data_IF_299509715284
#
_entry.id   IF_299509715284
#
_cell.length_a   1.000
_cell.length_b   1.000
_cell.length_c   1.000
_cell.angle_alpha   90.00
_cell.angle_beta   90.00
_cell.angle_gamma   90.00
#
_symmetry.space_group_name_H-M   'P 1'
#
loop_
_entity.id
_entity.type
_entity.pdbx_description
1 polymer ?
#
# COMPACT_ATOMS: atom_id res chain seq x y z
N UNK A 1 -5.18 -24.34 46.48
CA UNK A 1 -5.70 -24.81 45.44
C UNK A 1 -6.56 -23.39 44.91
N UNK A 2 -6.74 -22.62 44.20
CA UNK A 2 -6.31 -22.08 42.98
C UNK A 2 -6.22 -20.77 42.26
N UNK A 3 -5.44 -20.27 42.44
CA UNK A 3 -5.34 -18.76 41.64
C UNK A 3 -5.43 -18.55 40.39
N UNK A 4 -7.12 -18.55 39.96
CA UNK A 4 -7.26 -18.64 38.99
C UNK A 4 -6.65 -16.96 38.14
N UNK A 5 -5.65 -17.30 37.62
CA UNK A 5 -5.07 -15.86 36.85
C UNK A 5 -6.65 -15.43 35.81
N UNK A 6 -6.56 -13.87 35.94
CA UNK A 6 -7.51 -13.13 35.42
C UNK A 6 -6.38 -13.13 34.21
N UNK A 7 -6.19 -13.82 32.84
CA UNK A 7 -5.48 -13.21 32.01
C UNK A 7 -6.11 -12.08 31.68
N UNK A 8 -5.24 -10.91 30.67
CA UNK A 8 -5.55 -9.66 30.42
C UNK A 8 -6.35 -9.53 29.43
N UNK A 9 -7.11 -8.97 29.11
CA UNK A 9 -7.96 -8.70 28.27
C UNK A 9 -7.34 -9.04 26.86
N UNK A 10 -6.08 -8.45 26.98
CA UNK A 10 -5.24 -8.22 25.82
C UNK A 10 -4.28 -9.22 25.47
N UNK A 11 -3.90 -10.64 26.50
CA UNK A 11 -3.55 -11.74 26.17
C UNK A 11 -4.71 -12.52 25.49
N UNK A 12 -6.29 -12.30 25.78
CA UNK A 12 -7.32 -13.37 25.12
C UNK A 12 -7.35 -12.73 24.15
N UNK A 13 -7.41 -11.52 23.47
CA UNK A 13 -7.45 -11.68 22.11
C UNK A 13 -6.35 -11.33 21.26
N UNK A 14 -5.23 -11.57 22.01
CA UNK A 14 -3.71 -12.10 21.03
C UNK A 14 -4.00 -13.92 20.60
N UNK A 15 -4.87 -14.25 21.59
CA UNK A 15 -4.50 -15.97 21.72
C UNK A 15 -6.04 -16.00 20.72
N UNK A 16 -6.75 -15.72 20.65
CA UNK A 16 -7.68 -15.68 19.33
C UNK A 16 -7.16 -15.91 18.27
N UNK A 17 -6.68 -14.25 18.41
CA UNK A 17 -5.76 -14.25 16.67
C UNK A 17 -4.80 -15.33 16.09
N UNK A 18 -4.60 -16.50 17.16
CA UNK A 18 -3.92 -17.00 16.83
C UNK A 18 -4.27 -18.09 15.66
N UNK A 19 -5.45 -19.15 15.56
CA UNK A 19 -6.33 -20.08 15.60
C UNK A 19 -7.29 -19.17 14.35
N UNK A 20 -7.09 -19.48 13.46
CA UNK A 20 -8.17 -19.37 11.76
C UNK A 20 -9.97 -19.53 12.53
N UNK A 21 -10.61 -18.74 12.77
CA UNK A 21 -12.11 -18.60 13.21
C UNK A 21 -12.51 -17.80 12.35
N UNK A 22 -14.22 -17.61 12.51
CA UNK A 22 -15.19 -16.88 12.10
C UNK A 22 -14.62 -15.68 12.20
N UNK A 23 -14.45 -15.37 13.05
CA UNK A 23 -13.92 -13.70 12.58
C UNK A 23 -12.77 -13.26 11.80
N UNK A 24 -11.76 -14.19 11.30
CA UNK A 24 -10.77 -14.44 10.36
C UNK A 24 -11.70 -14.69 9.00
N UNK A 25 -12.56 -15.12 8.91
CA UNK A 25 -13.27 -15.34 7.83
C UNK A 25 -14.14 -13.87 7.00
N UNK A 26 -14.53 -13.67 8.54
CA UNK A 26 -15.57 -12.51 8.27
C UNK A 26 -14.45 -11.16 7.60
N UNK A 27 -13.51 -11.14 8.42
CA UNK A 27 -12.21 -10.10 7.70
C UNK A 27 -11.76 -10.50 6.54
N UNK A 28 -11.37 -11.79 5.82
CA UNK A 28 -10.83 -12.25 4.75
C UNK A 28 -12.13 -11.51 3.53
N UNK A 29 -13.84 -11.49 3.90
CA UNK A 29 -14.76 -11.15 3.45
C UNK A 29 -14.74 -9.80 2.93
N UNK A 30 -14.47 -9.24 4.15
CA UNK A 30 -14.41 -7.54 4.13
C UNK A 30 -13.19 -7.35 3.33
N UNK A 31 -11.93 -8.15 3.76
CA UNK A 31 -10.57 -7.82 2.60
C UNK A 31 -10.73 -7.76 0.71
N UNK A 32 -11.73 -9.16 0.50
CA UNK A 32 -11.95 -9.31 -0.78
C UNK A 32 -12.95 -7.88 -1.49
N UNK A 33 -13.47 -7.75 -0.79
CA UNK A 33 -14.51 -6.82 -1.06
C UNK A 33 -13.99 -5.04 -1.17
N UNK A 34 -13.32 -5.08 -0.42
CA UNK A 34 -12.91 -3.40 -0.37
C UNK A 34 -11.18 -3.66 -1.31
N UNK A 35 -10.47 -4.75 -1.64
CA UNK A 35 -9.24 -4.98 -1.46
C UNK A 35 -7.95 -4.63 -1.12
N UNK A 36 -8.20 -3.50 0.16
CA UNK A 36 -7.52 -2.67 0.65
C UNK A 36 -8.20 -1.97 1.77
N UNK A 37 -7.67 -1.74 3.09
CA UNK A 37 -7.82 -1.14 4.71
C UNK A 37 -7.11 -0.62 5.24
N UNK A 38 -7.13 0.66 5.66
CA UNK A 38 -6.41 1.39 6.62
C UNK A 38 -6.24 0.45 7.73
N UNK A 39 -4.86 -0.26 8.69
CA UNK A 39 -4.16 -1.04 8.88
C UNK A 39 -4.95 -0.97 10.22
N UNK A 40 -5.36 0.01 11.25
CA UNK A 40 -6.28 0.47 12.35
C UNK A 40 -7.87 0.25 11.93
N UNK A 41 -8.60 0.17 11.20
CA UNK A 41 -9.83 -0.43 10.74
C UNK A 41 -9.50 -1.52 10.43
N UNK A 42 -8.55 -1.89 9.85
CA UNK A 42 -8.58 -3.82 9.76
C UNK A 42 -8.62 -4.10 11.27
N UNK A 43 -7.79 -3.47 12.16
CA UNK A 43 -7.94 -4.31 13.41
C UNK A 43 -9.38 -4.14 14.03
N UNK A 44 -9.69 -3.27 14.24
CA UNK A 44 -11.17 -2.62 14.96
C UNK A 44 -12.31 -3.45 14.31
N UNK A 45 -11.78 -4.09 13.00
CA UNK A 45 -12.96 -4.87 12.66
C UNK A 45 -12.53 -5.84 13.05
N UNK A 46 -11.60 -6.79 13.24
CA UNK A 46 -11.40 -8.16 13.93
C UNK A 46 -11.67 -8.19 15.20
N UNK A 47 -11.67 -7.13 15.76
CA UNK A 47 -12.17 -6.96 17.77
C UNK A 47 -13.40 -7.27 17.13
N UNK A 48 -14.23 -6.08 16.75
CA UNK A 48 -16.08 -6.07 16.14
C UNK A 48 -16.57 -7.50 15.79
N UNK A 49 -15.96 -8.29 15.33
CA UNK A 49 -15.63 -9.48 15.29
C UNK A 49 -15.80 -10.21 16.18
N UNK A 50 -14.65 -10.25 17.06
CA UNK A 50 -14.65 -11.28 18.16
C UNK A 50 -15.31 -11.34 19.21
N UNK A 51 -15.82 -9.96 19.38
CA UNK A 51 -17.17 -9.32 20.62
C UNK A 51 -18.33 -9.87 20.06
N UNK A 52 -18.51 -9.64 18.36
CA UNK A 52 -19.98 -10.89 18.26
C UNK A 52 -19.88 -11.79 18.51
N UNK A 53 -19.03 -12.73 17.76
CA UNK A 53 -19.05 -14.36 18.23
C UNK A 53 -18.99 -15.41 19.62
N UNK A 54 -18.18 -13.72 20.68
CA UNK A 54 -17.87 -14.61 21.96
C UNK A 54 -18.87 -14.40 22.91
N UNK A 55 -19.30 -14.85 22.61
CA UNK A 55 -20.67 -15.11 23.56
C UNK A 55 -20.49 -15.05 25.45
N UNK A 56 -19.21 -15.53 25.72
CA UNK A 56 -18.73 -15.67 27.28
C UNK A 56 -17.86 -14.29 27.44
N UNK A 57 -18.83 -13.35 28.09
CA UNK A 57 -18.76 -12.26 28.77
C UNK A 57 -17.20 -11.67 28.92
N UNK A 58 -16.72 -11.87 28.00
CA UNK A 58 -15.42 -11.19 28.09
C UNK A 58 -15.07 -9.89 27.39
N UNK A 59 -14.26 -8.79 28.55
CA UNK A 59 -14.68 -7.51 27.45
C UNK A 59 -13.45 -7.02 27.03
N UNK A 60 -13.64 -7.69 25.43
CA UNK A 60 -11.96 -7.30 24.74
C UNK A 60 -12.08 -5.93 24.97
N UNK A 61 -11.08 -5.22 25.30
CA UNK A 61 -10.71 -4.12 25.13
C UNK A 61 -10.23 -3.23 23.79
N UNK A 62 -9.96 -2.21 23.48
CA UNK A 62 -9.77 -2.08 21.81
C UNK A 62 -8.26 -1.57 22.17
N UNK A 63 -7.26 -2.20 21.47
CA UNK A 63 -6.01 -2.44 21.38
C UNK A 63 -5.43 -0.90 21.21
N UNK A 64 -4.33 -0.68 22.30
CA UNK A 64 -3.06 0.35 22.07
C UNK A 64 -2.28 0.49 20.60
N UNK A 65 -1.86 1.28 20.31
CA UNK A 65 -0.81 1.40 19.31
C UNK A 65 0.05 0.33 19.00
N UNK A 66 0.70 -0.40 20.29
CA UNK A 66 1.80 -1.49 20.22
C UNK A 66 1.51 -2.44 19.99
N UNK A 67 -0.10 -2.67 20.62
CA UNK A 67 -1.05 -3.81 20.62
C UNK A 67 -1.44 -4.13 19.01
N UNK A 68 -1.72 -2.95 18.83
CA UNK A 68 -2.94 -3.19 17.38
C UNK A 68 -0.97 -3.71 16.52
N UNK A 69 -0.25 -3.22 16.34
CA UNK A 69 0.79 -3.76 15.58
C UNK A 69 0.98 -5.20 15.66
N UNK A 70 1.28 -5.51 17.02
CA UNK A 70 1.23 -6.91 17.61
C UNK A 70 0.51 -8.06 16.63
N UNK A 71 -0.98 -7.02 17.15
CA UNK A 71 -1.94 -8.10 15.92
C UNK A 71 -2.05 -8.30 14.62
N UNK A 72 -2.02 -7.10 14.23
CA UNK A 72 -1.91 -7.12 13.06
C UNK A 72 -0.94 -8.13 12.30
N UNK A 73 0.63 -8.27 12.72
CA UNK A 73 1.32 -9.21 12.24
C UNK A 73 0.59 -10.59 12.71
N UNK A 74 0.35 -11.19 13.65
CA UNK A 74 -0.31 -12.18 13.65
C UNK A 74 -1.78 -12.36 13.06
N UNK A 75 -2.48 -11.55 12.63
CA UNK A 75 -3.62 -11.97 12.20
C UNK A 75 -3.23 -11.84 10.36
N UNK A 76 -2.10 -11.24 10.07
CA UNK A 76 -1.22 -11.66 8.35
C UNK A 76 -1.29 -13.03 8.74
N UNK A 77 -0.46 -13.48 9.81
CA UNK A 77 0.17 -14.56 9.38
C UNK A 77 -1.05 -15.87 9.22
N UNK A 78 -1.70 -15.40 10.54
CA UNK A 78 -2.98 -17.00 9.99
C UNK A 78 -3.60 -17.02 9.11
N UNK A 79 -3.84 -15.65 8.37
CA UNK A 79 -4.62 -15.52 7.26
C UNK A 79 -3.88 -16.13 6.58
N UNK A 80 -2.58 -15.80 5.89
CA UNK A 80 -2.31 -15.65 4.99
C UNK A 80 -2.01 -17.25 4.62
N UNK A 81 -1.86 -17.91 6.28
CA UNK A 81 -1.63 -19.52 6.05
C UNK A 81 -3.16 -20.19 5.34
N UNK A 82 -4.30 -19.80 5.93
CA UNK A 82 -5.05 -20.07 5.15
C UNK A 82 -5.75 -19.87 3.66
N UNK A 83 -4.99 -18.76 3.18
CA UNK A 83 -5.19 -17.87 1.95
C UNK A 83 -4.29 -18.63 0.71
N UNK A 84 -3.02 -19.46 1.06
CA UNK A 84 -2.00 -20.01 0.68
C UNK A 84 -2.78 -20.69 -0.79
N UNK A 85 -3.85 -21.25 -0.43
CA UNK A 85 -4.39 -21.99 -2.01
C UNK A 85 -5.42 -21.66 -2.67
N UNK A 86 -5.47 -20.68 -2.49
CA UNK A 86 -6.05 -19.39 -3.26
C UNK A 86 -5.29 -18.66 -4.00
N UNK A 87 -3.92 -18.89 -3.86
CA UNK A 87 -2.72 -17.97 -4.54
C UNK A 87 -3.19 -16.58 -3.88
N UNK A 88 -3.57 -15.98 -2.98
CA UNK A 88 -4.30 -14.88 -2.08
C UNK A 88 -3.35 -14.58 -1.18
N UNK A 89 -3.00 -13.49 -0.70
CA UNK A 89 -2.14 -12.95 0.04
C UNK A 89 -2.26 -11.66 1.01
N UNK A 90 -2.80 -11.21 2.25
CA UNK A 90 -2.25 -10.06 2.90
C UNK A 90 -0.82 -9.32 3.06
N UNK A 91 -0.76 -8.26 3.28
CA UNK A 91 0.53 -7.67 2.85
C UNK A 91 0.11 -6.36 3.28
N UNK A 92 0.94 -5.71 4.22
CA UNK A 92 1.12 -4.32 5.02
C UNK A 92 1.35 -3.52 3.64
N UNK A 93 1.21 -2.39 3.49
CA UNK A 93 1.70 -1.11 2.28
C UNK A 93 1.04 0.23 3.00
N UNK A 94 2.33 0.97 3.13
CA UNK A 94 2.50 2.11 3.13
C UNK A 94 1.92 3.17 2.25
N UNK A 95 1.59 3.80 2.29
CA UNK A 95 0.86 5.43 1.11
C UNK A 95 2.17 5.92 1.10
N UNK A 96 2.37 6.08 -0.22
CA UNK A 96 3.69 6.94 -0.75
C UNK A 96 3.43 8.32 -0.97
N UNK A 97 2.18 8.78 -0.63
CA UNK A 97 1.75 10.56 -0.72
C UNK A 97 1.90 10.86 0.76
N UNK A 98 1.65 9.92 1.65
CA UNK A 98 1.25 10.58 2.99
C UNK A 98 2.40 9.83 3.88
N UNK A 99 2.08 9.99 5.36
CA UNK A 99 3.11 9.20 6.33
C UNK A 99 2.52 9.11 7.59
N UNK A 100 1.17 8.96 7.73
CA UNK A 100 0.12 8.58 8.48
C UNK A 100 -0.52 7.41 8.66
N UNK A 101 -0.82 6.67 7.26
CA UNK A 101 -1.79 5.86 6.53
C UNK A 101 -0.81 4.81 6.86
N UNK A 102 -0.23 3.37 7.10
CA UNK A 102 -0.62 2.19 6.66
C UNK A 102 -2.03 1.45 6.74
N UNK A 103 -1.42 0.76 5.63
CA UNK A 103 -2.64 -0.27 5.07
C UNK A 103 -2.40 -1.72 4.86
N UNK A 104 -3.52 -2.37 5.37
CA UNK A 104 -3.47 -3.50 4.72
C UNK A 104 -3.91 -4.33 3.04
N UNK A 105 -3.60 -4.89 2.42
CA UNK A 105 -3.20 -4.88 0.92
C UNK A 105 -3.58 -6.48 0.62
N UNK A 106 -4.88 -6.77 -0.20
CA UNK A 106 -4.96 -7.94 -0.59
C UNK A 106 -4.46 -8.25 -2.09
N UNK A 107 -3.65 -9.28 -2.16
CA UNK A 107 -2.48 -9.71 -3.42
C UNK A 107 -2.92 -11.03 -3.73
N UNK A 108 -2.82 -10.57 -5.49
CA UNK A 108 -3.37 -12.19 -6.00
C UNK A 108 -1.66 -12.49 -6.31
N UNK A 109 -1.06 -13.54 -6.19
CA UNK A 109 -0.19 -13.98 -6.69
C UNK A 109 -0.64 -14.56 -8.56
N UNK A 110 -1.75 -14.47 -8.91
CA UNK A 110 -1.63 -15.11 -9.81
C UNK A 110 -1.11 -13.76 -11.01
N UNK A 111 -0.79 -13.57 -12.52
CA UNK A 111 -0.05 -12.91 -13.40
C UNK A 111 -1.33 -11.41 -13.31
N UNK A 112 -0.59 -10.13 -13.35
CA UNK A 112 -0.66 -8.82 -13.14
C UNK A 112 -1.85 -8.93 -14.61
N UNK A 113 -1.85 -9.28 -15.86
CA UNK A 113 -2.62 -9.59 -16.72
C UNK A 113 -3.84 -9.75 -16.61
N UNK A 114 -3.93 -11.17 -15.66
CA UNK A 114 -4.89 -11.74 -15.90
C UNK A 114 -5.78 -11.29 -14.83
N UNK A 115 -4.85 -10.56 -13.64
CA UNK A 115 -5.58 -9.91 -12.56
C UNK A 115 -6.47 -8.12 -12.36
N UNK A 116 -6.10 -7.59 -13.68
CA UNK A 116 -6.76 -6.35 -14.32
C UNK A 116 -8.24 -6.79 -14.51
N UNK A 117 -7.93 -7.96 -15.56
CA UNK A 117 -9.17 -8.36 -16.18
C UNK A 117 -9.89 -9.49 -15.30
N UNK A 118 -9.57 -10.47 -14.48
CA UNK A 118 -10.51 -11.23 -13.64
C UNK A 118 -10.89 -10.33 -12.39
N UNK A 119 -10.35 -9.68 -11.51
CA UNK A 119 -10.79 -8.66 -10.99
C UNK A 119 -11.47 -7.79 -10.66
N UNK A 120 -11.39 -6.87 -12.00
CA UNK A 120 -11.83 -5.36 -12.18
C UNK A 120 -12.95 -5.57 -13.62
N UNK A 121 -13.11 -7.08 -14.12
CA UNK A 121 -13.62 -6.97 -15.50
C UNK A 121 -13.53 -6.38 -16.21
N UNK A 122 -12.35 -5.63 -16.16
CA UNK A 122 -12.14 -4.42 -17.53
C UNK A 122 -12.10 -4.88 -19.08
N UNK A 123 -12.72 -4.63 -20.03
CA UNK A 123 -12.42 -4.82 -21.20
C UNK A 123 -11.38 -4.50 -21.87
N UNK A 124 -10.77 -5.28 -22.95
CA UNK A 124 -9.27 -5.00 -23.26
C UNK A 124 -8.85 -3.63 -23.67
N UNK A 125 -10.00 -2.82 -23.82
CA UNK A 125 -9.54 -0.92 -24.40
C UNK A 125 -9.59 -0.67 -23.13
N UNK A 126 -10.43 -1.01 -21.72
CA UNK A 126 -9.98 -0.39 -20.65
C UNK A 126 -9.08 -0.73 -20.13
N UNK A 127 -8.51 -1.77 -20.20
CA UNK A 127 -7.22 -2.49 -19.54
C UNK A 127 -6.07 -1.58 -20.38
N UNK A 128 -6.16 -1.17 -21.73
CA UNK A 128 -4.86 -0.36 -22.61
C UNK A 128 -5.14 1.08 -22.37
N UNK A 129 -6.07 1.72 -21.58
CA UNK A 129 -6.25 2.77 -21.41
C UNK A 129 -5.66 3.21 -20.10
N UNK A 130 -5.68 1.94 -19.24
CA UNK A 130 -5.45 2.40 -17.66
C UNK A 130 -3.92 1.74 -17.60
N UNK A 131 -3.15 1.22 -18.64
CA UNK A 131 -1.70 0.91 -18.87
C UNK A 131 -1.40 2.34 -19.20
N UNK A 132 -1.73 3.27 -20.32
CA UNK A 132 -1.29 4.57 -20.60
C UNK A 132 -1.27 5.25 -19.42
N UNK A 133 -2.08 5.60 -18.59
CA UNK A 133 -2.41 6.26 -17.24
C UNK A 133 -1.56 5.75 -16.32
N UNK A 134 -1.02 4.26 -16.49
CA UNK A 134 0.52 4.00 -15.40
C UNK A 134 1.38 4.53 -15.63
N UNK A 135 1.58 4.28 -17.39
CA UNK A 135 2.86 4.76 -18.15
C UNK A 135 3.14 6.01 -17.82
N UNK A 136 1.99 7.12 -17.77
CA UNK A 136 2.33 8.26 -17.86
C UNK A 136 2.47 9.03 -16.42
N UNK A 137 1.80 8.23 -15.33
CA UNK A 137 2.09 8.31 -13.83
C UNK A 137 3.46 8.01 -13.42
N UNK A 138 3.83 6.63 -14.07
CA UNK A 138 5.49 6.15 -13.95
C UNK A 138 6.31 7.24 -14.06
N UNK A 139 6.28 7.66 -15.35
CA UNK A 139 6.90 8.52 -16.13
C UNK A 139 7.10 10.34 -15.77
N UNK A 140 6.18 11.00 -14.97
CA UNK A 140 5.82 12.09 -14.10
C UNK A 140 6.98 12.23 -13.40
N UNK A 141 7.19 13.06 -13.41
CA UNK A 141 8.21 14.10 -12.60
C UNK A 141 7.37 13.62 -10.64
N UNK A 142 6.50 14.15 -10.44
CA UNK A 142 6.15 13.80 -9.42
C UNK A 142 4.97 12.44 -8.99
N UNK A 143 5.03 11.60 -10.10
CA UNK A 143 4.32 10.20 -9.90
C UNK A 143 2.49 10.75 -9.42
N UNK A 144 2.39 11.66 -10.50
CA UNK A 144 1.00 12.12 -10.47
C UNK A 144 0.78 12.72 -12.29
N UNK A 145 -0.17 12.81 -12.46
CA UNK A 145 -0.70 13.54 -14.02
C UNK A 145 -1.90 13.98 -13.56
N UNK A 146 -2.20 15.33 -14.30
CA UNK A 146 -3.39 16.21 -14.75
C UNK A 146 -4.79 15.25 -14.82
N UNK A 147 -6.20 15.31 -14.14
CA UNK A 147 -7.04 14.64 -15.10
C UNK A 147 -7.38 15.08 -16.78
N UNK A 148 -6.96 16.06 -16.57
CA UNK A 148 -7.27 16.51 -18.08
C UNK A 148 -6.61 15.89 -19.15
N UNK A 149 -5.60 15.44 -18.74
CA UNK A 149 -4.49 14.44 -19.44
C UNK A 149 -4.90 13.16 -19.56
N UNK A 150 -5.64 12.50 -18.88
CA UNK A 150 -5.30 11.13 -18.24
C UNK A 150 -6.83 11.10 -19.42
N UNK A 151 -7.69 12.17 -19.38
CA UNK A 151 -8.93 11.93 -20.46
C UNK A 151 -8.49 11.86 -21.41
N UNK A 152 -7.85 13.16 -22.30
CA UNK A 152 -7.45 12.89 -23.06
C UNK A 152 -6.79 11.91 -24.13
N UNK A 153 -5.79 11.37 -23.01
CA UNK A 153 -5.27 10.43 -23.52
C UNK A 153 -6.04 8.94 -24.43
N UNK A 154 -7.10 8.71 -23.68
CA UNK A 154 -8.72 8.02 -24.63
C UNK A 154 -8.41 8.61 -25.60
N UNK A 155 -8.47 9.82 -26.16
CA UNK A 155 -9.30 10.87 -27.32
C UNK A 155 -8.42 10.54 -28.16
N UNK A 156 -6.97 10.15 -28.04
CA UNK A 156 -6.18 9.70 -28.97
C UNK A 156 -5.87 8.26 -29.49
N UNK A 157 -6.06 7.17 -28.29
CA UNK A 157 -6.23 6.01 -28.45
C UNK A 157 -7.34 5.15 -29.57
N UNK A 158 -8.80 6.11 -29.33
CA UNK A 158 -10.03 5.52 -29.90
C UNK A 158 -9.74 6.14 -31.06
N UNK A 159 -9.19 6.28 -32.54
CA UNK A 159 -9.40 6.57 -33.92
C UNK A 159 -10.11 5.61 -34.08
N UNK A 160 -9.87 3.88 -33.19
CA UNK A 160 -10.72 2.93 -33.91
C UNK A 160 -11.86 2.56 -33.19
N UNK A 161 -13.22 3.30 -33.71
CA UNK A 161 -14.75 2.60 -33.09
C UNK A 161 -15.28 1.98 -31.93
N UNK A 162 -14.20 1.86 -31.36
CA UNK A 162 -14.54 1.40 -29.44
C UNK A 162 -14.46 2.58 -28.26
N UNK A 163 -16.07 3.14 -28.39
CA UNK A 163 -15.96 4.08 -27.15
C UNK A 163 -15.36 3.55 -25.75
N UNK A 164 -14.58 4.11 -25.26
CA UNK A 164 -14.66 3.98 -23.71
C UNK A 164 -14.96 5.00 -23.25
N UNK A 165 -16.05 4.76 -22.01
CA UNK A 165 -16.03 5.95 -21.04
C UNK A 165 -14.93 6.59 -20.39
N UNK A 166 -14.17 6.98 -20.48
CA UNK A 166 -13.15 7.88 -19.31
C UNK A 166 -13.45 7.91 -18.18
N UNK A 167 -14.25 8.83 -18.31
CA UNK A 167 -14.78 9.36 -16.59
C UNK A 167 -15.14 8.33 -15.78
N UNK A 168 -15.83 7.26 -16.42
CA UNK A 168 -16.73 6.70 -15.67
C UNK A 168 -15.38 5.35 -15.99
N UNK A 169 -14.38 4.98 -16.28
CA UNK A 169 -13.54 3.78 -16.18
C UNK A 169 -12.64 4.88 -14.69
N UNK A 170 -12.62 5.78 -15.13
CA UNK A 170 -11.23 6.80 -14.00
C UNK A 170 -12.03 6.64 -12.61
N UNK A 171 -13.68 7.00 -12.84
CA UNK A 171 -14.07 6.67 -11.38
C UNK A 171 -13.93 6.15 -10.25
N UNK A 172 -14.28 4.60 -11.67
CA UNK A 172 -14.53 3.01 -11.15
C UNK A 172 -13.07 2.82 -10.53
N UNK A 173 -11.69 3.47 -11.16
CA UNK A 173 -10.37 2.96 -10.91
C UNK A 173 -10.33 3.64 -9.37
N UNK A 174 -10.77 4.67 -9.32
CA UNK A 174 -10.82 5.67 -8.02
C UNK A 174 -11.83 4.76 -6.79
N UNK A 175 -12.91 4.37 -7.47
CA UNK A 175 -13.74 3.88 -6.01
C UNK A 175 -12.94 2.55 -5.73
N UNK A 176 -12.35 1.78 -6.82
CA UNK A 176 -11.74 0.64 -6.24
C UNK A 176 -10.41 0.60 -5.60
N UNK A 177 -9.71 2.11 -5.30
CA UNK A 177 -8.69 2.29 -4.36
C UNK A 177 -7.22 2.31 -5.53
N UNK A 178 -7.70 1.69 -6.70
CA UNK A 178 -6.40 1.46 -7.54
C UNK A 178 -6.20 3.59 -8.26
N UNK A 179 -6.52 4.23 -8.18
CA UNK A 179 -6.20 5.59 -8.37
C UNK A 179 -6.26 6.09 -7.04
N UNK A 180 -5.82 7.36 -7.07
CA UNK A 180 -6.54 8.54 -6.42
C UNK A 180 -6.84 9.78 -6.78
N UNK A 181 -7.57 10.30 -6.56
CA UNK A 181 -7.99 11.85 -7.23
C UNK A 181 -8.01 12.73 -6.22
N UNK A 182 -7.06 13.95 -7.13
CA UNK A 182 -6.87 15.02 -5.72
C UNK A 182 -8.11 16.41 -6.53
N UNK A 183 -8.83 16.13 -5.75
CA UNK A 183 -10.10 16.86 -6.59
C UNK A 183 -9.62 18.83 -6.62
N UNK A 184 -8.59 18.75 -5.62
CA UNK A 184 -7.96 20.05 -5.55
C UNK A 184 -7.09 20.56 -6.38
N UNK A 185 -6.44 19.87 -6.86
CA UNK A 185 -5.13 19.86 -7.71
C UNK A 185 -5.56 19.40 -9.00
N UNK A 186 -6.74 18.97 -8.75
CA UNK A 186 -7.04 17.74 -10.07
C UNK A 186 -6.47 16.88 -11.03
N UNK A 187 -5.43 16.58 -10.23
CA UNK A 187 -4.32 15.43 -10.13
C UNK A 187 -4.59 13.81 -9.50
N UNK A 188 -4.08 13.30 -11.06
CA UNK A 188 -4.65 11.75 -10.36
C UNK A 188 -3.35 10.83 -10.32
N UNK A 189 -3.08 10.21 -9.23
CA UNK A 189 -1.75 9.30 -8.96
C UNK A 189 -2.26 7.83 -8.86
N UNK A 190 -1.46 7.22 -8.38
CA UNK A 190 -1.77 5.38 -7.92
C UNK A 190 -1.94 5.93 -6.66
N UNK A 191 -3.10 4.19 -6.21
CA UNK A 191 -3.21 4.16 -4.78
C UNK A 191 -2.41 3.72 -4.18
N UNK A 192 -2.10 3.70 -2.89
CA UNK A 192 -0.99 2.25 -2.08
C UNK A 192 -1.90 0.96 -2.27
N UNK A 193 -2.80 0.86 -2.77
CA UNK A 193 -3.54 -0.76 -3.25
C UNK A 193 -2.54 -0.98 -4.70
N UNK A 194 -2.98 0.10 -5.90
CA UNK A 194 -2.32 0.12 -7.41
C UNK A 194 -0.53 0.09 -7.19
N UNK A 195 -0.03 0.84 -6.58
CA UNK A 195 1.37 0.57 -6.13
C UNK A 195 1.49 -0.83 -5.71
N UNK A 196 1.00 -1.57 -4.71
CA UNK A 196 1.02 -2.92 -4.05
C UNK A 196 1.11 -3.93 -5.46
N UNK A 197 -0.01 -3.65 -6.16
CA UNK A 197 -0.27 -4.82 -6.37
C UNK A 197 0.61 -4.80 -8.23
N UNK A 198 0.79 -3.63 -8.35
CA UNK A 198 1.32 -3.37 -9.62
C UNK A 198 3.00 -3.69 -9.57
N UNK A 199 3.49 -3.66 -8.40
CA UNK A 199 4.70 -4.47 -8.16
C UNK A 199 5.62 -4.95 -9.65
N UNK A 200 4.90 -6.36 -9.48
CA UNK A 200 5.78 -7.05 -11.16
C UNK A 200 5.47 -6.59 -11.94
N UNK A 201 4.22 -5.52 -12.76
CA UNK A 201 4.60 -4.98 -14.01
C UNK A 201 5.35 -4.22 -14.09
N UNK A 202 5.31 -3.35 -12.96
CA UNK A 202 6.43 -2.48 -12.77
C UNK A 202 7.92 -3.14 -12.94
N UNK A 203 8.04 -4.38 -12.35
CA UNK A 203 9.28 -5.10 -12.93
C UNK A 203 9.43 -5.31 -13.75
N UNK A 204 8.79 -5.72 -14.82
CA UNK A 204 8.24 -5.96 -16.50
C UNK A 204 8.57 -4.47 -17.42
N UNK A 205 8.95 -3.40 -16.50
CA UNK A 205 8.57 -2.50 -17.68
C UNK A 205 9.55 -1.37 -17.22
N UNK A 206 10.40 -2.06 -16.11
CA UNK A 206 11.49 -0.74 -15.07
C UNK A 206 11.94 -0.13 -15.80
N UNK A 207 12.74 -0.76 -17.17
CA UNK A 207 13.93 0.29 -17.89
C UNK A 207 12.88 1.06 -18.85
N UNK A 208 11.71 1.20 -18.99
CA UNK A 208 10.96 2.31 -19.59
C UNK A 208 10.43 2.89 -18.96
N UNK A 209 9.57 2.72 -18.09
CA UNK A 209 9.85 3.76 -16.52
C UNK A 209 10.76 4.63 -15.92
N UNK A 210 12.40 4.50 -16.11
CA UNK A 210 13.29 4.82 -14.96
C UNK A 210 12.90 4.72 -13.69
N UNK A 211 12.05 3.89 -13.19
CA UNK A 211 12.06 3.81 -11.86
C UNK A 211 12.70 2.60 -11.08
N UNK A 212 12.66 3.79 -9.97
CA UNK A 212 14.00 3.46 -8.73
C UNK A 212 13.60 2.80 -7.74
N UNK A 213 14.55 1.71 -7.59
CA UNK A 213 14.30 0.71 -6.19
C UNK A 213 14.49 1.07 -5.12
N UNK A 214 13.28 1.14 -4.08
CA UNK A 214 14.10 1.49 -2.90
C UNK A 214 15.25 0.78 -1.87
N UNK A 215 16.35 1.22 -1.61
CA UNK A 215 17.39 0.49 -0.73
C UNK A 215 17.24 -0.73 0.40
N UNK A 216 15.91 -0.27 0.72
CA UNK A 216 15.13 -0.65 2.31
C UNK A 216 14.30 -1.85 2.12
N UNK A 217 13.26 -1.77 1.02
CA UNK A 217 12.38 -2.70 0.69
C UNK A 217 12.43 -3.45 -0.18
N UNK A 218 13.45 -2.64 -1.43
CA UNK A 218 13.58 -3.39 -2.44
C UNK A 218 12.06 -3.36 -3.77
N UNK A 219 11.07 -2.67 -3.20
CA UNK A 219 10.28 -1.98 -4.03
C UNK A 219 10.40 -1.17 -4.63
N UNK A 220 9.69 -1.02 -5.81
CA UNK A 220 9.81 0.34 -7.23
C UNK A 220 9.56 1.51 -6.47
N UNK A 221 9.53 2.98 -6.24
CA UNK A 221 9.38 3.99 -6.03
C UNK A 221 8.23 5.03 -7.20
N UNK A 222 6.85 4.95 -6.87
CA UNK A 222 6.30 5.86 -7.76
C UNK A 222 6.29 7.36 -7.50
N UNK A 223 7.11 7.59 -6.32
CA UNK A 223 6.22 9.11 -6.12
C UNK A 223 7.84 9.70 -5.62
N UNK A 224 8.71 9.86 -6.81
CA UNK A 224 10.30 10.14 -6.36
C UNK A 224 10.23 11.99 -5.93
N UNK A 225 9.59 12.74 -6.02
CA UNK A 225 9.47 13.88 -5.32
C UNK A 225 9.29 13.69 -3.93
N UNK A 226 8.38 12.30 -3.70
CA UNK A 226 8.70 12.48 -2.05
C UNK A 226 9.67 11.52 -1.35
N UNK A 227 10.37 10.77 -2.45
CA UNK A 227 11.49 9.74 -1.81
C UNK A 227 12.98 10.67 -1.19
N UNK A 228 13.43 9.72 -0.45
CA UNK A 228 14.10 10.47 0.26
C UNK A 228 16.12 10.10 -1.04
N UNK A 229 16.63 10.78 -1.35
CA UNK A 229 17.65 10.81 -2.29
C UNK A 229 18.94 10.98 -1.67
N UNK A 230 20.05 9.70 -2.12
CA UNK A 230 21.24 10.00 -1.19
C UNK A 230 22.09 10.94 -2.11
N UNK A 231 22.86 12.23 -2.34
CA UNK A 231 23.74 13.21 -2.84
C UNK A 231 25.21 12.28 -3.23
N UNK A 232 25.32 11.38 -2.05
CA UNK A 232 26.34 10.88 -1.73
C UNK A 232 26.82 9.36 -2.81
N UNK A 233 25.60 8.22 -2.88
CA UNK A 233 25.63 6.97 -3.46
C UNK A 233 24.65 6.99 -4.76
N UNK A 234 23.49 7.70 -4.55
CA UNK A 234 22.96 8.07 -5.81
C UNK A 234 21.29 7.35 -5.18
N UNK A 235 21.63 6.24 -3.97
CA UNK A 235 20.19 5.62 -3.74
C UNK A 235 19.27 6.32 -3.50
N UNK A 236 18.19 5.63 -3.74
CA UNK A 236 16.35 5.77 -3.12
C UNK A 236 16.26 5.02 -2.23
N UNK A 237 15.54 5.75 -1.30
CA UNK A 237 14.65 5.01 -0.45
C UNK A 237 12.99 5.96 -0.20
N UNK A 238 11.97 5.37 -0.55
CA UNK A 238 10.53 5.48 0.38
C UNK A 238 10.93 6.18 1.47
N UNK A 239 10.08 7.44 1.56
CA UNK A 239 10.19 8.45 3.06
C UNK A 239 9.49 7.27 3.97
N UNK A 240 8.65 6.84 4.17
CA UNK A 240 8.30 6.12 5.56
C UNK A 240 9.43 4.57 5.83
N UNK A 241 10.03 4.02 4.59
CA UNK A 241 11.04 3.36 4.80
C UNK A 241 12.13 3.93 5.84
N UNK A 242 12.31 5.02 5.53
CA UNK A 242 13.23 5.85 6.02
C UNK A 242 13.10 6.22 7.52
N UNK A 243 11.71 6.98 7.72
CA UNK A 243 11.37 6.79 8.88
C UNK A 243 11.06 6.22 9.52
N UNK A 244 11.05 4.79 9.49
CA UNK A 244 10.60 4.26 10.14
C UNK A 244 12.17 3.59 10.62
N UNK A 245 12.94 3.70 9.71
CA UNK A 245 14.65 2.97 10.47
C UNK A 245 15.18 3.91 11.21
N UNK A 246 14.97 5.23 10.86
CA UNK A 246 15.32 6.51 12.04
C UNK A 246 14.44 6.21 13.30
N UNK A 247 13.53 5.90 13.18
CA UNK A 247 12.84 5.61 14.94
C UNK A 247 12.92 4.42 15.47
N UNK A 248 13.47 3.60 14.66
CA UNK A 248 13.94 2.17 15.44
C UNK A 248 15.32 2.76 15.91
N UNK A 249 16.18 3.45 15.42
CA UNK A 249 17.19 4.10 16.12
C UNK A 249 17.31 5.12 17.06
N UNK A 250 17.48 4.31 18.59
CA UNK A 250 16.83 5.30 19.80
C UNK A 250 18.49 6.09 20.08
N UNK A 251 19.81 5.77 19.97
CA UNK A 251 20.92 7.08 20.30
C UNK A 251 21.74 6.58 18.87
N UNK A 252 21.57 7.15 17.66
CA UNK A 252 22.94 7.76 16.64
C UNK A 252 21.97 8.06 15.41
N UNK A 253 22.99 8.86 14.93
CA UNK A 253 23.37 9.51 13.28
C UNK A 253 23.12 8.28 12.56
N UNK A 254 21.78 7.68 11.83
CA UNK A 254 21.62 6.75 11.12
C UNK A 254 22.24 6.74 9.72
N UNK A 255 22.97 5.73 9.36
CA UNK A 255 23.53 6.34 7.66
C UNK A 255 22.96 6.03 6.50
N UNK A 256 23.31 6.11 5.88
CA UNK A 256 22.83 5.91 4.25
C UNK A 256 23.22 4.10 4.05
N UNK A 257 22.21 3.64 3.68
CA UNK A 257 22.00 2.04 3.45
C UNK A 257 22.35 1.83 2.60
N UNK A 258 22.79 2.98 1.29
CA UNK A 258 22.88 2.60 0.08
C UNK A 258 24.44 2.19 -0.31
N UNK A 259 24.62 1.61 -0.67
CA UNK A 259 26.52 1.47 -1.74
C UNK A 259 26.70 2.65 -2.50
N UNK A 260 28.05 3.12 -2.59
CA UNK A 260 28.87 3.85 -3.18
C UNK A 260 29.50 2.92 -5.05
N UNK A 261 29.58 3.33 -5.67
CA UNK A 261 30.22 2.74 -7.14
C UNK A 261 30.95 1.24 -6.84
N UNK A 262 32.21 1.56 -5.93
CA UNK A 262 32.98 0.96 -5.70
C UNK A 262 32.43 -0.32 -4.61
N UNK A 263 31.24 -0.31 -4.32
CA UNK A 263 30.70 -1.44 -3.48
C UNK A 263 30.63 -1.68 -2.29
N UNK A 264 31.78 -0.14 -1.62
CA UNK A 264 31.66 -0.31 -0.03
C UNK A 264 30.26 0.78 0.73
N UNK A 265 30.23 0.47 1.60
CA UNK A 265 29.04 1.44 2.42
C UNK A 265 28.91 2.54 2.30
N UNK A 266 27.95 3.09 2.06
CA UNK A 266 27.72 4.94 1.94
C UNK A 266 28.00 4.78 3.47
N UNK A 267 28.62 6.63 3.53
CA UNK A 267 28.98 6.88 4.75
C UNK A 267 28.30 8.03 4.85
N UNK A 268 27.38 8.80 4.41
CA UNK A 268 26.78 9.41 4.31
C UNK A 268 25.63 9.89 5.33
N UNK A 269 24.99 11.05 6.38
CA UNK A 269 23.90 10.98 7.01
C UNK A 269 22.62 10.26 6.40
N UNK A 270 21.65 10.06 6.78
CA UNK A 270 20.75 9.26 6.41
C UNK A 270 19.27 10.58 6.89
N UNK A 271 19.05 11.10 6.05
CA UNK A 271 18.06 12.27 6.82
C UNK A 271 16.42 12.33 5.77
N UNK A 272 15.54 12.70 6.50
CA UNK A 272 14.35 12.82 6.28
C UNK A 272 14.12 13.89 6.39
N UNK A 273 13.56 14.82 5.16
CA UNK A 273 13.41 16.06 5.33
C UNK A 273 12.18 16.14 5.84
N UNK A 274 12.04 17.11 6.73
CA UNK A 274 11.06 17.66 7.50
C UNK A 274 10.60 18.34 6.78
N UNK A 275 9.17 18.47 6.19
CA UNK A 275 8.47 19.70 5.05
C UNK A 275 8.26 19.19 3.34
N UNK A 276 7.04 18.70 3.23
CA UNK A 276 6.60 19.80 2.17
C UNK A 276 5.56 19.99 2.94
N UNK A 277 5.55 21.63 3.48
CA UNK A 277 4.46 21.93 3.55
C UNK A 277 3.23 22.07 2.46
N UNK A 278 2.60 21.86 2.42
CA UNK A 278 1.31 21.93 1.56
C UNK A 278 2.13 23.62 0.12
N UNK A 279 1.99 23.08 -1.01
CA UNK A 279 2.18 24.15 -2.15
C UNK A 279 1.41 25.22 -1.75
N UNK A 280 1.95 26.47 -1.28
CA UNK A 280 1.49 27.39 -0.76
C UNK A 280 0.33 27.75 -1.72
N UNK A 281 -0.91 28.52 -0.80
CA UNK A 281 -1.90 29.42 -1.60
C UNK A 281 -1.15 30.19 -1.06
N UNK A 282 -1.15 31.09 -2.92
CA UNK A 282 -1.10 32.11 -2.80
C UNK A 282 -0.72 32.51 -4.04
N UNK A 283 -1.42 32.31 -5.16
CA UNK A 283 -1.86 33.37 -5.79
C UNK A 283 -2.92 33.02 -6.98
#
# INVERSE_FOLDING_TARGET
>A
MGERSKSSSSENLLELAGNYSVPHKHLVQLMIKHGILQAHYFCNKFVQYVQIYNSEGSTVTQPNDGQEKILIEKLIVVINNALTSLSLRLIQADDEYDDQNNYIVLLSDRRPSDFLRDAFGLTQTEITLFHLWISTICSSENGEILKHEALSTASNLLVKDKKVDEEYLLQRCVSNKWLVMDNKGATIRLGTRGVAELQNYFSSHADKFKLEKCVLCGKFIIMKNRAIFCKTCGSFSHRQCGLKIIKSVRTGKVLCPGKLANGKSCTAGFHVSVEMESVNQNQ
#
